data_IF_804743743269
#
_entry.id   IF_804743743269
#
_cell.length_a   1.000
_cell.length_b   1.000
_cell.length_c   1.000
_cell.angle_alpha   90.00
_cell.angle_beta   90.00
_cell.angle_gamma   90.00
#
_symmetry.space_group_name_H-M   'P 1'
#
loop_
_entity.id
_entity.type
_entity.pdbx_description
1 polymer ?
#
# COMPACT_ATOMS: atom_id res chain seq x y z
N UNK A 1 -0.92 -13.32 -11.08
CA UNK A 1 -2.01 -12.18 -10.30
C UNK A 1 -1.60 -12.65 -8.33
N UNK A 2 -1.03 -11.61 -7.88
CA UNK A 2 -0.72 -12.47 -6.46
C UNK A 2 -1.74 -12.72 -5.66
N UNK A 3 -1.60 -13.93 -5.32
CA UNK A 3 -2.25 -14.25 -4.23
C UNK A 3 -2.24 -13.84 -2.88
N UNK A 4 -2.87 -12.92 -2.72
CA UNK A 4 -2.58 -12.05 -1.38
C UNK A 4 -3.78 -12.39 -0.64
N UNK A 5 -3.66 -13.53 0.36
CA UNK A 5 -3.97 -13.55 1.50
C UNK A 5 -4.98 -12.65 1.95
N UNK A 6 -6.30 -13.08 2.34
CA UNK A 6 -7.33 -11.94 3.17
C UNK A 6 -6.92 -11.25 3.91
N UNK A 7 -6.66 -10.20 4.61
CA UNK A 7 -7.02 -9.15 5.42
C UNK A 7 -7.58 -9.86 6.55
N UNK A 8 -7.73 -10.73 7.35
CA UNK A 8 -8.54 -11.28 8.10
C UNK A 8 -8.87 -10.26 9.49
N UNK A 9 -9.22 -10.39 10.49
CA UNK A 9 -9.46 -9.61 12.23
C UNK A 9 -8.32 -9.96 12.65
N UNK A 10 -8.02 -11.11 12.62
CA UNK A 10 -6.35 -11.69 13.98
C UNK A 10 -4.91 -10.51 12.60
N UNK A 11 -5.22 -10.72 11.89
CA UNK A 11 -4.05 -9.88 10.74
C UNK A 11 -4.61 -8.17 10.67
N UNK A 12 -5.60 -7.79 10.86
CA UNK A 12 -6.18 -6.73 10.85
C UNK A 12 -5.45 -6.27 12.88
N UNK A 13 -5.38 -6.75 13.69
CA UNK A 13 -4.80 -6.63 15.05
C UNK A 13 -3.30 -6.62 14.63
N UNK A 14 -2.60 -7.50 14.68
CA UNK A 14 -1.17 -7.44 14.40
C UNK A 14 -0.90 -6.59 13.58
N UNK A 15 -1.36 -6.13 12.24
CA UNK A 15 -0.88 -4.76 11.56
C UNK A 15 -1.38 -3.04 12.54
N UNK A 16 -2.14 -3.19 13.11
CA UNK A 16 -2.76 -2.58 14.35
C UNK A 16 -1.80 -2.19 15.34
N UNK A 17 -1.23 -3.49 16.16
CA UNK A 17 -0.07 -3.82 17.26
C UNK A 17 1.10 -3.07 16.17
N UNK A 18 1.54 -3.29 14.91
CA UNK A 18 2.61 -2.79 14.75
C UNK A 18 2.79 -1.51 14.16
N UNK A 19 1.56 -0.57 14.32
CA UNK A 19 1.46 0.43 13.63
C UNK A 19 1.41 1.50 15.32
N UNK A 20 1.40 0.89 16.16
CA UNK A 20 1.22 1.81 17.28
C UNK A 20 -0.33 2.13 17.48
N UNK A 21 -1.30 1.41 16.92
CA UNK A 21 -2.48 2.03 16.61
C UNK A 21 -3.76 1.27 17.80
N UNK A 22 -3.99 2.14 18.53
CA UNK A 22 -4.83 1.50 19.78
C UNK A 22 -6.44 0.99 19.25
N UNK A 23 -6.14 -0.02 19.31
CA UNK A 23 -7.46 -0.68 18.91
C UNK A 23 -7.71 -1.55 20.02
N UNK A 24 -8.61 -1.28 20.26
CA UNK A 24 -9.51 -2.12 21.31
C UNK A 24 -10.30 -3.60 20.06
N UNK A 25 -10.52 -4.52 20.66
CA UNK A 25 -10.50 -6.23 20.05
C UNK A 25 -12.29 -6.12 19.23
N UNK A 26 -12.70 -5.41 19.61
CA UNK A 26 -14.33 -5.21 19.34
C UNK A 26 -14.35 -4.18 18.33
N UNK A 27 -13.11 -3.87 17.29
CA UNK A 27 -13.13 -3.28 16.21
C UNK A 27 -12.22 -3.59 15.15
N UNK A 28 -11.64 -5.02 15.44
CA UNK A 28 -10.52 -5.65 14.56
C UNK A 28 -11.72 -6.23 13.31
N UNK A 29 -12.84 -6.63 13.36
CA UNK A 29 -13.59 -6.78 11.97
C UNK A 29 -13.52 -5.23 10.83
N UNK A 30 -13.99 -4.26 11.60
CA UNK A 30 -14.03 -2.70 11.00
C UNK A 30 -12.99 -2.38 9.97
N UNK A 31 -11.38 -2.48 11.47
CA UNK A 31 -9.83 -2.23 11.17
C UNK A 31 -9.59 -3.25 9.78
N UNK A 32 -10.07 -4.81 9.91
CA UNK A 32 -9.43 -5.59 8.69
C UNK A 32 -10.55 -5.25 7.36
N UNK A 33 -11.73 -4.58 7.56
CA UNK A 33 -12.21 -3.70 6.32
C UNK A 33 -11.66 -2.34 5.60
N UNK A 34 -11.25 -1.98 6.95
CA UNK A 34 -10.16 -0.68 6.61
C UNK A 34 -8.93 -0.58 5.31
N UNK A 35 -8.36 -1.96 6.67
CA UNK A 35 -6.93 -2.04 5.74
C UNK A 35 -7.15 -3.06 4.90
N UNK A 36 -8.48 -3.65 4.32
CA UNK A 36 -8.29 -4.81 2.70
C UNK A 36 -8.83 -3.15 1.81
N UNK A 37 -9.42 -2.45 2.26
CA UNK A 37 -9.28 -1.38 1.32
C UNK A 37 -8.23 -0.39 0.79
N UNK A 38 -7.67 -0.33 2.06
CA UNK A 38 -6.27 1.03 1.46
C UNK A 38 -5.38 -0.50 0.71
N UNK A 39 -5.43 -1.62 1.28
CA UNK A 39 -4.62 -2.41 0.17
C UNK A 39 -4.66 -2.21 -1.31
N UNK A 40 -6.30 -2.37 -1.72
CA UNK A 40 -6.69 -2.60 -2.46
C UNK A 40 -6.64 -0.82 -3.50
N UNK A 41 -6.18 0.29 -2.31
CA UNK A 41 -6.29 1.56 -3.24
C UNK A 41 -4.14 1.24 -3.19
N UNK A 42 -3.55 1.01 -2.58
CA UNK A 42 -2.02 0.70 -3.24
C UNK A 42 -1.84 -0.18 -4.47
N UNK A 43 -2.24 -1.13 -4.24
CA UNK A 43 -2.73 -2.14 -5.80
C UNK A 43 -2.53 -1.24 -6.82
N UNK A 44 -4.03 -0.81 -6.71
CA UNK A 44 -4.25 0.10 -7.79
C UNK A 44 -3.19 0.98 -8.29
N UNK A 45 -2.32 1.88 -7.16
CA UNK A 45 -1.61 2.94 -7.93
C UNK A 45 -0.36 1.70 -8.39
N UNK A 46 0.10 0.39 -8.00
CA UNK A 46 1.10 0.06 -8.25
C UNK A 46 0.88 -0.80 -10.09
N UNK A 47 -0.37 -0.88 -9.72
CA UNK A 47 -0.56 -1.50 -11.38
C UNK A 47 -0.32 -0.33 -12.33
N UNK A 48 -0.63 0.89 -11.73
CA UNK A 48 -0.35 2.00 -12.35
C UNK A 48 1.13 1.92 -13.43
N UNK A 49 1.48 1.34 -14.45
CA UNK A 49 2.67 1.92 -15.34
C UNK A 49 3.38 2.36 -15.38
N UNK A 50 4.53 2.35 -14.70
CA UNK A 50 5.61 3.50 -13.96
C UNK A 50 6.48 3.19 -15.37
N UNK A 51 6.47 2.98 -15.81
CA UNK A 51 7.43 2.83 -17.53
C UNK A 51 7.62 3.97 -17.83
N UNK A 52 6.60 4.68 -17.41
CA UNK A 52 7.05 7.05 -18.04
C UNK A 52 7.66 7.72 -17.04
N UNK A 53 8.42 7.27 -15.91
CA UNK A 53 8.75 8.42 -14.60
C UNK A 53 10.31 7.57 -15.01
N UNK A 54 10.75 7.53 -15.39
CA UNK A 54 12.40 6.71 -15.44
C UNK A 54 13.21 7.41 -16.38
N UNK A 55 13.20 8.86 -16.97
CA UNK A 55 13.88 9.11 -17.98
C UNK A 55 14.32 10.58 -17.74
N UNK A 56 13.47 11.39 -16.76
CA UNK A 56 13.40 12.88 -16.73
C UNK A 56 14.32 12.85 -15.50
N UNK A 57 15.02 12.35 -14.67
CA UNK A 57 15.92 12.57 -13.36
C UNK A 57 17.51 11.92 -13.71
N UNK A 58 17.20 11.67 -14.95
CA UNK A 58 18.95 10.97 -15.08
C UNK A 58 19.50 11.59 -16.57
N UNK A 59 18.88 12.61 -16.86
CA UNK A 59 19.50 13.02 -18.10
C UNK A 59 19.84 14.70 -17.87
N UNK A 60 20.43 15.22 -16.72
CA UNK A 60 20.65 16.62 -16.87
C UNK A 60 20.80 16.89 -18.45
N UNK A 61 20.23 18.09 -19.54
CA UNK A 61 19.93 18.03 -20.51
C UNK A 61 21.44 18.81 -20.63
N UNK A 62 22.77 18.39 -21.15
CA UNK A 62 23.90 18.36 -21.86
C UNK A 62 23.23 19.62 -23.08
N UNK A 63 23.26 20.90 -22.63
CA UNK A 63 23.38 21.88 -23.45
C UNK A 63 24.73 21.69 -23.67
N UNK A 64 25.17 21.48 -24.86
CA UNK A 64 26.46 21.62 -25.20
C UNK A 64 25.84 22.69 -26.78
N UNK A 65 26.93 23.32 -26.91
CA UNK A 65 26.77 24.63 -28.25
C UNK A 65 26.12 25.16 -28.07
#
# INVERSE_FOLDING_TARGET
MSDSSPITPDVARVLAEWSELRADRTRDTELAEVFAAFRRRVERLYAMDVGSFEFDFLHPMSHES
#
